data_IF_312548359650
#
_entry.id   IF_312548359650
#
_cell.length_a   1.000
_cell.length_b   1.000
_cell.length_c   1.000
_cell.angle_alpha   90.00
_cell.angle_beta   90.00
_cell.angle_gamma   90.00
#
_symmetry.space_group_name_H-M   'P 1'
#
loop_
_entity.id
_entity.type
_entity.pdbx_description
1 polymer ?
#
# COMPACT_ATOMS: atom_id res chain seq x y z
N UNK A 1 17.48 -19.53 -0.92
CA UNK A 1 17.84 -19.34 -2.50
C UNK A 1 17.58 -18.16 -3.17
N UNK A 2 18.36 -17.59 -4.30
CA UNK A 2 18.06 -16.49 -4.72
C UNK A 2 16.83 -16.29 -5.52
N UNK A 3 16.37 -15.25 -5.27
CA UNK A 3 14.30 -14.94 -5.07
C UNK A 3 13.18 -15.75 -4.20
N UNK A 4 13.93 -16.48 -3.21
CA UNK A 4 13.01 -17.13 -2.57
C UNK A 4 12.02 -16.83 -1.93
N UNK A 5 12.04 -15.31 -1.86
CA UNK A 5 11.05 -14.64 -1.56
C UNK A 5 10.16 -13.38 -1.94
N UNK A 6 9.01 -13.32 -1.66
CA UNK A 6 8.29 -12.02 -2.49
C UNK A 6 7.67 -10.59 -1.04
N UNK A 7 7.29 -9.70 -1.84
CA UNK A 7 7.08 -8.45 -1.04
C UNK A 7 5.42 -8.35 -1.51
N UNK A 8 4.51 -7.96 -0.33
CA UNK A 8 3.29 -7.54 -0.32
C UNK A 8 3.10 -6.26 0.02
N UNK A 9 3.51 -5.26 -0.63
CA UNK A 9 3.63 -4.00 -0.49
C UNK A 9 2.04 -2.98 -1.34
N UNK A 10 1.85 -3.12 0.00
CA UNK A 10 0.05 -2.36 0.17
C UNK A 10 0.41 -0.75 0.35
N UNK A 11 0.46 0.21 -0.63
CA UNK A 11 1.07 1.46 -1.03
C UNK A 11 -0.22 2.06 -1.80
N UNK A 12 -0.02 3.29 -2.10
CA UNK A 12 -0.28 4.13 -3.27
C UNK A 12 0.41 3.79 -4.50
N UNK A 13 -0.34 4.31 -5.68
CA UNK A 13 0.27 4.09 -7.02
C UNK A 13 1.83 4.98 -6.76
N UNK A 14 2.93 3.89 -6.84
CA UNK A 14 4.42 4.80 -7.74
C UNK A 14 4.03 6.00 -8.30
N UNK A 15 5.00 6.99 -7.78
CA UNK A 15 4.78 8.25 -8.71
C UNK A 15 3.44 8.59 -8.69
N UNK A 16 2.42 8.92 -7.88
CA UNK A 16 1.62 9.19 -7.30
C UNK A 16 1.59 11.10 -7.53
N UNK A 17 2.54 11.33 -6.61
CA UNK A 17 3.02 13.43 -6.66
C UNK A 17 3.12 14.01 -8.19
N UNK A 18 3.87 12.70 -8.83
CA UNK A 18 3.91 13.45 -10.58
C UNK A 18 3.19 13.08 -11.67
N UNK A 19 1.87 12.22 -11.28
CA UNK A 19 0.42 12.07 -11.98
C UNK A 19 -0.19 12.11 -11.43
N UNK A 20 -0.82 13.47 -12.12
CA UNK A 20 -1.89 14.16 -11.75
C UNK A 20 -3.42 13.31 -11.57
N UNK A 21 -3.60 12.49 -12.91
CA UNK A 21 -4.48 11.59 -12.80
C UNK A 21 -4.79 10.38 -11.70
N UNK A 22 -3.51 9.88 -11.16
CA UNK A 22 -3.56 9.13 -9.85
C UNK A 22 -4.70 9.51 -8.65
N UNK A 23 -4.83 8.75 -7.98
CA UNK A 23 -5.30 9.63 -6.29
C UNK A 23 -4.13 10.00 -5.59
N UNK A 24 -4.47 11.41 -5.55
CA UNK A 24 -3.38 12.14 -4.71
C UNK A 24 -2.91 11.15 -2.99
N UNK A 25 -1.65 11.70 -2.98
CA UNK A 25 -0.97 10.98 -2.10
C UNK A 25 -0.94 12.30 -0.43
N UNK A 26 -1.30 13.62 -1.18
CA UNK A 26 -1.04 14.44 -0.58
C UNK A 26 -2.13 14.67 0.54
N UNK A 27 -1.47 14.91 2.07
CA UNK A 27 -2.26 14.72 3.31
C UNK A 27 -2.06 16.76 3.71
N UNK A 28 -3.10 16.79 3.68
CA UNK A 28 -3.39 18.44 4.36
C UNK A 28 -3.50 18.51 5.59
N UNK A 29 -2.78 19.54 6.34
CA UNK A 29 -3.58 20.11 7.96
C UNK A 29 -4.38 19.98 8.02
N UNK A 30 -4.78 18.93 9.30
CA UNK A 30 -6.21 18.67 9.71
C UNK A 30 -7.03 17.41 9.17
N UNK A 31 -6.47 17.17 7.78
CA UNK A 31 -6.70 15.47 7.92
C UNK A 31 -6.40 14.17 8.52
N UNK A 32 -6.98 13.26 8.69
CA UNK A 32 -6.56 12.26 8.97
C UNK A 32 -6.00 11.04 8.04
N UNK A 33 -4.88 10.79 7.83
CA UNK A 33 -4.19 9.35 7.14
C UNK A 33 -4.57 8.57 8.03
N UNK A 34 -5.07 7.44 6.97
CA UNK A 34 -5.36 5.97 7.79
C UNK A 34 -5.11 5.29 6.51
N UNK A 35 -4.51 4.02 6.82
CA UNK A 35 -5.00 2.75 6.03
C UNK A 35 -4.89 1.48 7.56
N UNK A 36 -4.96 0.61 6.14
CA UNK A 36 -5.15 -0.95 7.41
C UNK A 36 -4.43 -1.69 5.63
N UNK A 37 -3.57 -2.93 6.80
CA UNK A 37 -3.21 -4.39 6.02
C UNK A 37 -3.68 -5.25 6.65
N UNK A 38 -4.01 -6.23 6.40
CA UNK A 38 -3.95 -7.52 6.91
C UNK A 38 -3.50 -8.32 5.82
N UNK A 39 -2.90 -9.22 6.63
CA UNK A 39 -2.64 -11.04 6.16
C UNK A 39 -3.34 -11.83 7.21
N UNK A 40 -4.00 -12.41 6.81
CA UNK A 40 -4.78 -13.31 7.13
C UNK A 40 -4.69 -14.39 6.58
N UNK A 41 -4.01 -16.30 7.87
CA UNK A 41 -3.46 -16.84 6.78
C UNK A 41 -4.38 -18.16 7.59
N UNK A 42 -5.00 -19.52 6.95
CA UNK A 42 -5.64 -20.36 7.84
C UNK A 42 -5.08 -21.52 7.41
N UNK A 43 -5.36 -22.26 7.83
CA UNK A 43 -5.83 -24.03 6.82
C UNK A 43 -6.93 -24.47 7.03
N UNK A 44 -7.36 -25.18 6.18
CA UNK A 44 -8.74 -26.09 6.20
C UNK A 44 -8.26 -27.24 6.94
N UNK A 45 -9.66 -28.42 7.46
CA UNK A 45 -8.86 -29.36 8.10
C UNK A 45 -9.29 -30.26 6.74
#
# INVERSE_FOLDING_TARGET
GHRSGFCLETQHFPDSPNHPEFPSTVLRPGEVYKTKTMYRFGVEK
#
